data_IF_239756200205
#
_entry.id   IF_239756200205
#
_cell.length_a   1.000
_cell.length_b   1.000
_cell.length_c   1.000
_cell.angle_alpha   90.00
_cell.angle_beta   90.00
_cell.angle_gamma   90.00
#
_symmetry.space_group_name_H-M   'P 1'
#
loop_
_entity.id
_entity.type
_entity.pdbx_description
1 polymer ?
#
# COMPACT_ATOMS: atom_id res chain seq x y z
N UNK A 1 -8.79 -36.22 -21.91
CA UNK A 1 -9.98 -35.13 -21.17
C UNK A 1 -10.17 -33.89 -22.30
N UNK A 2 -11.36 -34.51 -22.40
CA UNK A 2 -12.48 -34.23 -23.38
C UNK A 2 -12.58 -32.49 -23.04
N UNK A 3 -12.26 -32.12 -24.21
CA UNK A 3 -13.15 -30.55 -24.46
C UNK A 3 -13.90 -30.00 -23.56
N UNK A 4 -14.87 -30.69 -23.30
CA UNK A 4 -16.13 -30.83 -22.40
C UNK A 4 -15.26 -30.56 -21.14
N UNK A 5 -14.59 -31.56 -20.66
CA UNK A 5 -14.32 -31.78 -19.20
C UNK A 5 -13.04 -30.09 -19.36
N UNK A 6 -12.41 -29.80 -19.92
CA UNK A 6 -11.25 -28.93 -19.97
C UNK A 6 -12.13 -27.70 -19.93
N UNK A 7 -13.35 -27.27 -20.29
CA UNK A 7 -14.11 -26.09 -20.49
C UNK A 7 -14.68 -25.95 -19.06
N UNK A 8 -15.28 -27.07 -18.43
CA UNK A 8 -16.37 -27.01 -17.01
C UNK A 8 -14.94 -27.03 -15.77
N UNK A 9 -13.67 -27.38 -16.05
CA UNK A 9 -12.18 -27.52 -15.22
C UNK A 9 -12.33 -25.97 -14.88
N UNK A 10 -12.18 -25.28 -16.35
CA UNK A 10 -11.55 -23.64 -16.70
C UNK A 10 -13.03 -22.64 -15.99
N UNK A 11 -14.03 -23.36 -16.50
CA UNK A 11 -15.04 -22.02 -15.56
C UNK A 11 -15.28 -22.47 -13.96
N UNK A 12 -15.08 -23.83 -13.56
CA UNK A 12 -15.28 -24.39 -11.60
C UNK A 12 -13.58 -23.17 -11.67
N UNK A 13 -12.79 -23.06 -11.95
CA UNK A 13 -11.66 -22.65 -11.52
C UNK A 13 -11.51 -20.90 -11.44
N UNK A 14 -12.38 -20.68 -12.80
CA UNK A 14 -12.65 -19.04 -13.18
C UNK A 14 -13.67 -18.44 -11.67
N UNK A 15 -14.66 -19.53 -11.77
CA UNK A 15 -15.82 -19.67 -10.44
C UNK A 15 -14.86 -19.28 -9.32
N UNK A 16 -14.09 -20.59 -8.61
CA UNK A 16 -13.37 -20.51 -7.79
C UNK A 16 -13.01 -19.37 -7.11
N UNK A 17 -11.96 -18.59 -8.57
CA UNK A 17 -11.11 -17.89 -8.56
C UNK A 17 -11.88 -16.58 -8.06
N UNK A 18 -13.05 -16.11 -8.46
CA UNK A 18 -14.18 -14.85 -8.17
C UNK A 18 -14.12 -14.78 -7.21
N UNK A 19 -14.85 -16.44 -6.60
CA UNK A 19 -15.37 -15.93 -5.51
C UNK A 19 -14.40 -16.04 -4.36
N UNK A 20 -13.01 -16.53 -4.66
CA UNK A 20 -11.75 -16.00 -3.23
C UNK A 20 -11.47 -14.22 -3.51
N UNK A 21 -11.65 -14.21 -4.80
CA UNK A 21 -11.25 -11.79 -4.64
C UNK A 21 -12.29 -11.92 -4.46
N UNK A 22 -14.17 -12.39 -3.95
CA UNK A 22 -15.02 -11.76 -3.56
C UNK A 22 -14.94 -11.55 -2.03
N UNK A 23 -14.18 -12.80 -1.73
CA UNK A 23 -14.14 -13.05 -0.04
C UNK A 23 -12.80 -12.24 0.38
N UNK A 24 -12.15 -11.68 -0.26
CA UNK A 24 -11.34 -10.48 -0.07
C UNK A 24 -11.37 -9.08 0.16
N UNK A 25 -12.60 -9.37 -1.16
CA UNK A 25 -13.84 -7.31 -0.72
C UNK A 25 -14.47 -7.83 0.58
N UNK A 26 -14.97 -8.17 0.86
CA UNK A 26 -15.87 -8.85 1.89
C UNK A 26 -14.82 -8.60 3.29
N UNK A 27 -13.73 -8.91 3.10
CA UNK A 27 -13.11 -8.50 4.75
C UNK A 27 -12.74 -6.98 4.84
N UNK A 28 -13.07 -5.98 6.01
CA UNK A 28 -12.84 -4.71 5.56
C UNK A 28 -11.51 -3.93 5.60
N UNK A 29 -11.21 -4.16 4.44
CA UNK A 29 -9.74 -3.88 4.39
C UNK A 29 -9.82 -2.70 3.60
N UNK A 30 -11.04 -2.18 2.49
CA UNK A 30 -11.58 -1.04 2.56
C UNK A 30 -11.37 0.39 3.16
N UNK A 31 -11.62 0.09 4.45
CA UNK A 31 -11.39 0.83 5.65
C UNK A 31 -9.92 1.17 6.38
N UNK A 32 -9.27 0.09 6.31
CA UNK A 32 -8.34 -0.52 6.67
C UNK A 32 -7.67 0.62 6.17
N UNK A 33 -7.62 0.37 4.63
CA UNK A 33 -6.72 1.06 3.56
C UNK A 33 -7.12 2.65 3.67
N UNK A 34 -8.53 3.21 3.69
CA UNK A 34 -8.74 4.51 4.20
C UNK A 34 -8.07 5.14 5.61
N UNK A 35 -8.21 4.53 6.56
CA UNK A 35 -7.36 4.64 7.58
C UNK A 35 -5.98 3.93 7.28
N UNK A 36 -5.42 3.78 7.38
CA UNK A 36 -4.08 3.63 6.55
C UNK A 36 -3.31 4.65 6.01
N UNK A 37 -4.02 5.29 4.58
CA UNK A 37 -4.08 6.19 4.02
C UNK A 37 -3.70 7.80 5.10
N UNK A 38 -4.55 8.04 6.00
CA UNK A 38 -4.50 9.23 6.54
C UNK A 38 -3.34 8.98 8.03
N UNK A 39 -2.90 7.65 8.31
CA UNK A 39 -2.64 7.56 8.89
C UNK A 39 -0.65 7.51 8.75
N UNK A 40 -0.53 6.94 7.49
CA UNK A 40 0.69 6.96 6.88
C UNK A 40 0.92 8.42 5.73
N UNK A 41 -0.36 8.91 5.45
CA UNK A 41 -0.05 10.72 5.33
C UNK A 41 0.46 11.38 6.19
N UNK A 42 -0.51 11.02 7.23
CA UNK A 42 0.11 11.77 8.64
C UNK A 42 1.46 11.69 9.17
N UNK A 43 1.98 10.39 9.10
CA UNK A 43 3.54 10.00 9.02
C UNK A 43 4.58 11.11 8.32
N UNK A 44 4.06 10.77 6.95
CA UNK A 44 5.30 11.35 5.56
C UNK A 44 5.01 13.14 5.69
N UNK A 45 3.63 13.56 6.13
CA UNK A 45 3.70 14.66 6.81
C UNK A 45 4.78 15.04 7.90
N UNK A 46 4.21 14.44 8.91
CA UNK A 46 5.06 14.76 10.41
C UNK A 46 6.44 14.61 10.01
N UNK A 47 7.38 13.52 9.13
CA UNK A 47 8.47 13.71 8.59
C UNK A 47 8.60 15.24 7.81
N UNK A 48 8.05 15.39 6.78
CA UNK A 48 8.34 17.00 6.29
C UNK A 48 8.43 17.99 7.37
N UNK A 49 7.85 18.14 8.46
CA UNK A 49 7.98 19.05 9.72
C UNK A 49 8.85 19.03 10.48
N UNK A 50 9.67 17.46 10.45
CA UNK A 50 10.87 17.41 11.76
C UNK A 50 11.95 17.67 10.16
N UNK A 51 12.23 17.23 9.43
CA UNK A 51 12.90 17.88 8.28
C UNK A 51 12.79 19.46 8.18
N UNK A 52 11.66 20.07 7.84
CA UNK A 52 11.89 21.70 7.60
C UNK A 52 12.07 22.09 8.94
N UNK A 53 12.68 21.86 9.99
CA UNK A 53 12.82 22.28 11.16
C UNK A 53 14.36 22.00 11.61
N UNK A 54 14.63 21.49 10.53
CA UNK A 54 16.38 21.30 10.99
C UNK A 54 16.48 19.76 12.17
N UNK A 55 15.52 18.76 12.28
CA UNK A 55 15.42 18.16 12.79
C UNK A 55 16.62 16.84 12.26
N UNK A 56 17.73 16.33 12.34
CA UNK A 56 17.84 15.50 11.96
C UNK A 56 18.70 14.01 12.24
N UNK A 57 18.36 14.12 13.55
CA UNK A 57 18.49 13.38 14.50
C UNK A 57 17.24 11.61 14.56
N UNK A 58 17.67 10.40 14.04
CA UNK A 58 16.89 9.44 14.21
C UNK A 58 15.87 9.27 14.91
N UNK A 59 15.88 9.29 15.87
CA UNK A 59 14.91 9.29 17.20
C UNK A 59 13.69 9.64 16.66
N UNK A 60 13.40 11.16 16.81
CA UNK A 60 12.04 11.53 15.98
C UNK A 60 11.44 11.19 15.26
N UNK A 61 12.40 10.53 13.74
CA UNK A 61 11.37 9.40 12.89
C UNK A 61 11.04 8.48 13.73
N UNK A 62 11.97 7.64 14.16
CA UNK A 62 11.94 6.09 15.18
C UNK A 62 10.42 6.60 15.88
N UNK A 63 10.51 7.64 16.28
CA UNK A 63 8.62 7.46 17.47
C UNK A 63 7.92 7.81 16.62
N UNK A 64 7.92 8.88 15.90
CA UNK A 64 6.74 9.13 14.81
C UNK A 64 6.48 7.71 13.84
N UNK A 65 7.48 7.22 13.32
CA UNK A 65 6.83 5.68 13.00
C UNK A 65 6.41 4.90 13.33
N UNK A 66 7.06 4.76 14.60
CA UNK A 66 6.80 3.65 15.85
C UNK A 66 5.08 3.98 16.52
N UNK A 67 4.42 5.27 16.10
CA UNK A 67 2.85 5.22 16.62
C UNK A 67 2.32 5.20 15.53
N UNK A 68 2.63 5.51 14.21
CA UNK A 68 1.51 5.17 12.73
C UNK A 68 1.95 3.65 12.81
N UNK A 69 2.62 3.16 13.15
CA UNK A 69 2.86 1.55 12.64
C UNK A 69 2.04 0.27 14.02
N UNK A 70 1.88 1.03 15.25
CA UNK A 70 1.48 0.08 16.65
C UNK A 70 -0.60 0.65 16.42
N UNK A 71 -0.69 2.01 15.57
CA UNK A 71 -1.73 2.98 15.63
C UNK A 71 -2.43 1.10 14.43
N UNK A 72 -1.93 1.28 13.18
CA UNK A 72 -1.83 0.46 11.80
C UNK A 72 -2.14 -0.57 12.23
N UNK A 73 -1.27 -1.54 12.89
CA UNK A 73 -1.19 -2.73 13.28
C UNK A 73 -2.38 -3.40 14.24
N UNK A 74 -2.50 -2.01 15.09
CA UNK A 74 -4.29 -2.37 16.12
C UNK A 74 -5.31 -2.28 15.33
N UNK A 75 -5.34 -1.17 14.85
CA UNK A 75 -6.42 -1.02 13.26
C UNK A 75 -6.72 -2.28 12.62
N UNK A 76 -5.76 -2.70 12.46
CA UNK A 76 -6.05 -4.04 11.12
C UNK A 76 -5.91 -4.93 11.97
N UNK A 77 -5.72 -5.43 13.12
CA UNK A 77 -6.37 -6.48 14.46
C UNK A 77 -7.72 -6.23 15.02
N UNK A 78 -8.02 -5.02 14.95
CA UNK A 78 -9.44 -4.63 15.30
C UNK A 78 -10.90 -4.93 14.14
N UNK A 79 -10.12 -4.68 13.33
CA UNK A 79 -10.84 -4.57 11.83
C UNK A 79 -10.71 -5.62 10.86
N UNK A 80 -9.81 -6.19 10.95
CA UNK A 80 -9.57 -7.58 9.97
C UNK A 80 -10.56 -8.62 10.88
N UNK A 81 -11.75 -8.85 10.81
CA UNK A 81 -12.81 -9.76 11.22
C UNK A 81 -12.02 -10.98 11.17
N UNK A 82 -12.53 -12.38 12.55
CA UNK A 82 -12.46 -13.51 12.64
C UNK A 82 -12.33 -13.74 10.92
N UNK A 83 -11.88 -14.03 10.19
CA UNK A 83 -11.83 -14.76 9.28
C UNK A 83 -12.20 -16.23 8.94
N UNK A 84 -13.18 -16.71 9.32
CA UNK A 84 -13.31 -18.39 9.32
C UNK A 84 -12.87 -18.63 8.77
N UNK A 85 -11.29 -19.51 8.39
CA UNK A 85 -10.71 -19.87 7.30
C UNK A 85 -9.39 -19.17 7.25
N UNK A 86 -8.36 -20.06 6.36
CA UNK A 86 -6.97 -19.68 5.73
C UNK A 86 -6.89 -18.10 5.09
N UNK A 87 -5.91 -17.70 5.32
CA UNK A 87 -5.67 -16.18 4.38
C UNK A 87 -5.77 -16.69 2.94
N UNK A 88 -6.79 -15.88 1.93
CA UNK A 88 -6.64 -15.89 0.17
C UNK A 88 -4.85 -15.48 0.14
N UNK A 89 -5.04 -16.54 -1.63
CA UNK A 89 -4.06 -15.78 -1.59
C UNK A 89 -3.70 -14.63 -1.53
N UNK A 90 -4.59 -13.58 -2.66
CA UNK A 90 -4.38 -12.35 -2.97
C UNK A 90 -4.32 -11.73 -1.41
N UNK A 91 -4.73 -11.97 -0.36
CA UNK A 91 -4.20 -11.34 0.97
C UNK A 91 -2.89 -11.52 1.47
N UNK A 92 -2.46 -13.09 0.91
CA UNK A 92 -0.86 -13.39 1.25
C UNK A 92 -0.10 -12.75 0.75
N UNK A 93 -0.32 -12.44 -0.52
CA UNK A 93 0.79 -11.80 -1.55
C UNK A 93 0.78 -10.06 -1.07
N UNK A 94 -1.09 -9.46 -0.99
CA UNK A 94 -0.67 -8.20 -0.68
C UNK A 94 -0.22 -7.95 0.58
N UNK A 95 0.25 -8.55 1.85
CA UNK A 95 0.71 -8.92 2.98
C UNK A 95 2.05 -8.64 2.91
N UNK A 96 2.63 -9.63 2.04
CA UNK A 96 4.06 -9.68 1.74
C UNK A 96 4.71 -9.02 0.41
N UNK A 97 3.85 -7.93 -0.29
CA UNK A 97 4.25 -6.88 -0.78
C UNK A 97 3.84 -5.61 -0.32
N UNK A 98 3.42 -5.45 0.94
CA UNK A 98 3.36 -4.67 1.49
C UNK A 98 4.35 -4.40 2.83
N UNK A 99 4.76 -5.63 3.14
CA UNK A 99 5.95 -5.91 4.01
C UNK A 99 7.44 -5.71 3.19
N UNK A 100 7.47 -5.97 2.12
CA UNK A 100 8.85 -5.91 1.34
C UNK A 100 8.64 -4.32 1.20
N UNK A 101 7.74 -3.60 0.82
CA UNK A 101 7.94 -1.96 0.61
C UNK A 101 8.37 -1.37 1.91
N UNK A 102 7.69 -1.79 3.31
CA UNK A 102 8.60 -1.00 4.48
C UNK A 102 9.66 -1.39 4.48
N UNK A 103 10.58 -3.09 3.98
CA UNK A 103 11.66 -3.94 4.25
C UNK A 103 12.34 -2.32 3.74
N UNK A 104 12.41 -3.03 2.22
CA UNK A 104 12.74 -1.82 1.17
C UNK A 104 13.06 -0.36 1.44
N UNK A 105 12.03 0.45 2.40
CA UNK A 105 12.09 1.79 2.54
C UNK A 105 12.85 2.13 3.89
N UNK A 106 13.12 0.83 4.80
CA UNK A 106 13.99 0.94 5.98
C UNK A 106 15.41 0.60 5.51
N UNK A 107 15.69 -0.04 4.46
CA UNK A 107 16.92 -0.58 3.67
C UNK A 107 17.27 0.73 2.97
N UNK A 108 16.37 1.55 2.85
CA UNK A 108 17.04 2.94 1.77
C UNK A 108 17.62 3.59 2.94
N UNK A 109 17.08 3.87 3.51
CA UNK A 109 17.07 4.99 4.58
C UNK A 109 18.55 4.55 5.73
N UNK A 110 18.67 3.32 6.16
CA UNK A 110 20.02 2.29 6.34
C UNK A 110 20.81 2.88 5.68
N UNK A 111 21.02 2.75 4.43
CA UNK A 111 22.21 2.61 3.55
C UNK A 111 22.21 4.06 3.26
N UNK A 112 21.06 5.42 3.52
CA UNK A 112 21.59 6.53 3.29
C UNK A 112 22.09 7.00 4.73
N UNK A 113 22.24 6.67 5.59
CA UNK A 113 22.71 7.05 7.18
C UNK A 113 24.35 6.22 6.85
N UNK A 114 24.56 4.65 6.54
CA UNK A 114 25.93 4.31 6.30
C UNK A 114 26.64 5.17 5.47
N UNK A 115 25.84 5.85 4.41
CA UNK A 115 26.68 6.61 3.20
C UNK A 115 27.10 7.56 3.75
N UNK A 116 26.91 8.42 4.49
CA UNK A 116 26.97 9.73 5.04
C UNK A 116 25.91 10.78 4.37
N UNK A 117 24.98 9.98 3.48
CA UNK A 117 24.03 11.01 2.83
C UNK A 117 23.46 11.27 3.83
N UNK A 118 22.80 12.83 3.64
CA UNK A 118 21.14 13.17 4.53
C UNK A 118 20.30 12.13 4.26
N UNK A 119 20.01 11.15 5.64
CA UNK A 119 19.23 9.97 5.50
C UNK A 119 17.76 9.78 4.72
N UNK A 120 17.74 10.97 4.41
CA UNK A 120 15.92 11.29 3.62
C UNK A 120 16.11 12.36 2.69
N UNK A 121 17.59 12.70 1.98
CA UNK A 121 17.93 13.04 0.51
C UNK A 121 16.90 12.21 -0.34
N UNK A 122 17.04 10.68 -1.01
CA UNK A 122 16.64 10.10 -1.92
C UNK A 122 15.30 9.10 -1.27
N UNK A 123 15.29 9.63 -0.16
CA UNK A 123 13.95 8.40 0.61
C UNK A 123 12.46 8.65 -0.24
N UNK A 124 11.82 9.91 -0.47
CA UNK A 124 11.01 9.97 -1.21
C UNK A 124 10.70 9.81 -2.75
N UNK A 125 11.86 9.70 -3.52
CA UNK A 125 11.91 9.45 -4.43
C UNK A 125 12.26 7.71 -5.27
N UNK A 126 12.95 6.95 -4.11
CA UNK A 126 13.12 5.15 -4.03
C UNK A 126 11.79 5.24 -3.74
N UNK A 127 10.80 5.59 -2.74
CA UNK A 127 9.61 5.46 -2.24
C UNK A 127 8.65 5.31 -3.32
N UNK A 128 8.28 6.15 -4.00
CA UNK A 128 8.06 6.37 -4.93
C UNK A 128 8.37 5.34 -6.25
N UNK A 129 9.31 4.47 -6.45
CA UNK A 129 10.05 3.73 -7.52
C UNK A 129 9.15 2.61 -7.02
N UNK A 130 9.51 2.38 -5.27
CA UNK A 130 9.00 1.17 -4.91
C UNK A 130 7.32 0.92 -4.86
N UNK A 131 6.58 2.09 -4.94
CA UNK A 131 5.31 2.11 -5.00
C UNK A 131 4.65 2.10 -6.31
N UNK A 132 5.29 1.89 -7.35
CA UNK A 132 5.11 1.90 -8.62
C UNK A 132 5.09 0.66 -9.12
N UNK A 133 6.63 -0.38 -8.38
CA UNK A 133 6.65 -1.68 -8.30
C UNK A 133 5.87 -2.32 -7.33
N UNK A 134 4.89 -2.21 -6.57
CA UNK A 134 3.80 -2.45 -5.72
C UNK A 134 2.63 -2.11 -6.62
N UNK A 135 2.87 -1.84 -6.90
CA UNK A 135 1.26 -1.16 -7.77
C UNK A 135 1.40 -2.17 -9.23
N UNK A 136 1.89 -1.78 -9.47
CA UNK A 136 2.43 -2.81 -11.06
C UNK A 136 2.11 -4.64 -10.54
N UNK A 137 2.86 -4.91 -9.74
CA UNK A 137 2.62 -5.88 -9.09
C UNK A 137 1.34 -6.41 -9.01
N UNK A 138 0.33 -5.32 -8.09
CA UNK A 138 -0.63 -5.58 -8.25
C UNK A 138 -1.84 -5.53 -8.91
N UNK A 139 -0.96 -5.25 -10.28
CA UNK A 139 -1.55 -5.01 -11.78
C UNK A 139 -1.66 -6.69 -12.53
N UNK A 140 -0.89 -6.99 -12.25
CA UNK A 140 -1.28 -8.45 -12.15
C UNK A 140 -1.72 -9.12 -11.62
N UNK A 141 -1.86 -9.16 -10.51
CA UNK A 141 -2.97 -10.26 -9.40
C UNK A 141 -4.24 -9.47 -9.87
N UNK A 142 -4.60 -8.17 -9.58
CA UNK A 142 -5.73 -7.91 -9.21
C UNK A 142 -6.60 -7.60 -10.50
N UNK A 143 -5.95 -7.06 -11.66
CA UNK A 143 -6.21 -6.40 -12.82
C UNK A 143 -5.16 -4.93 -13.53
N UNK A 144 -6.09 -5.12 -14.70
CA UNK A 144 -5.06 -3.56 -15.47
C UNK A 144 -5.22 -2.31 -14.28
N UNK A 145 -6.37 -1.91 -13.75
CA UNK A 145 -6.80 -0.59 -13.32
C UNK A 145 -5.17 -0.10 -12.73
N UNK A 146 -4.98 -0.89 -12.14
CA UNK A 146 -3.63 -0.59 -11.00
C UNK A 146 -2.58 -0.30 -12.16
N UNK A 147 -2.13 -0.96 -13.05
CA UNK A 147 -0.82 -0.53 -13.70
C UNK A 147 -1.34 1.43 -13.49
N UNK A 148 -2.20 2.03 -13.67
CA UNK A 148 -2.32 3.74 -13.80
C UNK A 148 -2.02 4.46 -13.00
N UNK A 149 -2.20 3.61 -11.52
CA UNK A 149 -1.43 4.37 -10.26
C UNK A 149 -0.06 4.18 -10.61
N UNK A 150 0.55 2.84 -10.81
CA UNK A 150 1.78 2.52 -10.84
C UNK A 150 2.58 3.54 -12.21
N UNK A 151 2.06 3.57 -13.20
CA UNK A 151 2.52 4.83 -13.81
C UNK A 151 2.63 6.11 -13.58
N UNK A 152 2.01 6.67 -12.26
CA UNK A 152 2.18 7.66 -11.49
C UNK A 152 2.64 7.79 -10.23
N UNK A 153 3.26 7.17 -10.12
CA UNK A 153 4.15 6.82 -8.80
C UNK A 153 5.19 7.12 -9.25
N UNK A 154 5.57 6.26 -10.64
CA UNK A 154 6.79 5.83 -11.26
C UNK A 154 7.40 7.74 -11.87
N UNK A 155 6.44 8.28 -12.34
CA UNK A 155 6.27 9.75 -13.00
C UNK A 155 6.53 10.55 -11.73
N UNK A 156 6.06 10.65 -10.65
CA UNK A 156 5.88 11.01 -9.12
C UNK A 156 7.17 11.05 -8.85
N UNK A 157 8.42 9.74 -8.74
CA UNK A 157 9.25 9.67 -8.34
C UNK A 157 10.95 10.79 -9.20
N UNK A 158 10.60 10.78 -10.49
CA UNK A 158 10.76 11.71 -10.89
C UNK A 158 10.91 13.52 -10.93
N UNK A 159 9.38 13.62 -10.63
CA UNK A 159 9.12 14.80 -10.00
C UNK A 159 9.61 15.61 -8.73
N UNK A 160 9.61 14.38 -7.92
CA UNK A 160 10.41 14.56 -6.33
C UNK A 160 11.86 14.30 -6.29
N UNK A 161 12.39 13.91 -7.29
CA UNK A 161 13.64 14.01 -7.36
C UNK A 161 14.29 15.48 -7.75
N UNK A 162 13.22 16.21 -8.72
CA UNK A 162 13.00 17.53 -9.09
C UNK A 162 12.52 18.70 -7.62
N UNK A 163 12.11 18.00 -6.85
CA UNK A 163 11.28 18.94 -5.71
C UNK A 163 11.73 18.47 -4.15
N UNK A 164 13.15 18.25 -4.29
CA UNK A 164 13.78 18.13 -2.79
C UNK A 164 13.32 18.47 -1.22
N UNK A 165 13.18 19.52 -1.43
CA UNK A 165 12.51 20.40 -0.48
C UNK A 165 10.78 20.03 -0.04
N UNK A 166 9.96 19.92 -0.93
CA UNK A 166 8.81 19.52 -0.98
C UNK A 166 8.93 18.10 -0.94
N UNK A 167 9.39 17.27 -1.60
CA UNK A 167 9.63 15.72 -1.31
C UNK A 167 8.11 15.26 -0.75
N UNK A 168 8.61 15.43 0.76
CA UNK A 168 8.10 14.66 2.01
C UNK A 168 6.36 14.82 1.91
N UNK A 169 5.83 16.16 1.54
CA UNK A 169 4.57 16.97 1.77
C UNK A 169 3.96 16.00 0.39
N UNK A 170 4.74 16.34 -0.69
CA UNK A 170 3.91 15.61 -2.17
C UNK A 170 3.73 14.23 -1.61
N UNK A 171 4.70 13.48 -1.01
CA UNK A 171 4.52 12.10 -1.16
C UNK A 171 3.46 11.83 0.15
N UNK A 172 3.07 12.47 1.11
CA UNK A 172 2.22 12.68 2.12
C UNK A 172 0.52 12.50 1.02
N UNK A 173 0.77 13.55 0.44
CA UNK A 173 -0.59 13.43 -0.33
C UNK A 173 -0.78 13.18 -1.64
N UNK A 174 0.19 12.38 -2.06
CA UNK A 174 -0.12 11.56 -3.03
C UNK A 174 -0.16 9.98 -2.60
N UNK A 175 0.04 9.65 -1.43
CA UNK A 175 -0.26 8.62 -0.30
C UNK A 175 -2.04 8.42 0.05
N UNK A 176 -1.91 9.22 0.71
CA UNK A 176 -3.43 9.68 0.96
C UNK A 176 -4.32 9.46 -0.60
N UNK A 177 -4.57 10.31 -1.44
CA UNK A 177 -5.22 10.18 -2.67
C UNK A 177 -4.65 8.67 -3.13
N UNK A 178 -4.31 7.97 -3.30
CA UNK A 178 -3.94 6.61 -3.85
C UNK A 178 -4.39 5.65 -2.99
N UNK A 179 -3.96 5.44 -1.69
CA UNK A 179 -4.37 4.50 -0.59
C UNK A 179 -5.85 4.67 -0.33
N UNK A 180 -5.81 6.23 -0.15
CA UNK A 180 -7.69 6.41 0.15
C UNK A 180 -8.47 5.94 -0.88
N UNK A 181 -8.62 6.07 -2.19
CA UNK A 181 -9.11 6.48 -3.25
C UNK A 181 -9.22 4.46 -3.62
N UNK A 182 -8.15 4.17 -3.45
CA UNK A 182 -7.77 2.60 -3.49
C UNK A 182 -8.64 1.52 -2.05
N UNK A 183 -9.25 2.50 -1.21
CA UNK A 183 -9.60 1.62 0.25
C UNK A 183 -10.92 2.15 -0.68
N UNK A 184 -11.31 3.53 -0.74
CA UNK A 184 -12.87 3.82 -1.01
C UNK A 184 -13.51 2.86 -2.24
N UNK A 185 -12.80 2.68 -3.24
CA UNK A 185 -13.32 1.52 -3.86
C UNK A 185 -13.61 0.33 -3.36
N UNK A 186 -12.78 0.02 -2.95
CA UNK A 186 -12.74 -1.33 -1.77
C UNK A 186 -14.14 -1.39 -1.23
N UNK A 187 -14.21 -0.23 -0.22
CA UNK A 187 -15.50 -0.31 0.51
C UNK A 187 -16.64 0.21 -0.20
N UNK A 188 -16.78 0.94 -1.52
CA UNK A 188 -17.76 0.76 -2.38
C UNK A 188 -18.31 -0.56 -2.92
N UNK A 189 -17.31 -1.26 -3.37
CA UNK A 189 -17.65 -2.61 -3.68
C UNK A 189 -18.30 -3.70 -3.11
N UNK A 190 -17.56 -3.56 -1.53
CA UNK A 190 -18.58 -4.52 -0.72
C UNK A 190 -19.59 -4.11 -0.23
N UNK A 191 -19.93 -2.22 -0.33
CA UNK A 191 -21.03 -2.33 -0.05
C UNK A 191 -22.05 -2.25 -1.38
N UNK A 192 -21.64 -2.35 -2.49
CA UNK A 192 -22.76 -3.25 -3.81
C UNK A 192 -22.98 -4.51 -3.36
N UNK A 193 -21.94 -5.28 -3.21
CA UNK A 193 -22.31 -6.87 -2.68
C UNK A 193 -23.24 -6.88 -1.15
N UNK A 194 -23.33 -6.27 -0.41
CA UNK A 194 -24.48 -6.53 0.56
C UNK A 194 -25.67 -5.88 0.61
N UNK A 195 -25.92 -5.39 -0.86
CA UNK A 195 -27.07 -4.73 -1.05
C UNK A 195 -28.02 -6.14 -2.17
N UNK A 196 -26.98 -6.67 -3.37
CA UNK A 196 -26.89 -7.42 -3.58
C UNK A 196 -27.74 -8.68 -3.36
N UNK A 197 -27.16 -9.21 -1.95
CA UNK A 197 -27.65 -10.33 -1.30
C UNK A 197 -28.48 -9.83 -0.58
#
# INVERSE_FOLDING_TARGET
MDREEAEDALQMLRKLASKTRDDTALQNWGLIWMCSAVTNSAGFFGTHLLMSRGSFAPLPYVGLWAVVFVFNGAFILLLKGKAEGAPSFIDRTTFAIWNTFILGMAMTALVNYLMGIQVMLFMPAVASVLAAMTFAIMGSIMGRAWYGPAAVWALMAVVLALRPREQFAIFAAMWLVTQGTGGALLHRAKLRLRRAA
#
